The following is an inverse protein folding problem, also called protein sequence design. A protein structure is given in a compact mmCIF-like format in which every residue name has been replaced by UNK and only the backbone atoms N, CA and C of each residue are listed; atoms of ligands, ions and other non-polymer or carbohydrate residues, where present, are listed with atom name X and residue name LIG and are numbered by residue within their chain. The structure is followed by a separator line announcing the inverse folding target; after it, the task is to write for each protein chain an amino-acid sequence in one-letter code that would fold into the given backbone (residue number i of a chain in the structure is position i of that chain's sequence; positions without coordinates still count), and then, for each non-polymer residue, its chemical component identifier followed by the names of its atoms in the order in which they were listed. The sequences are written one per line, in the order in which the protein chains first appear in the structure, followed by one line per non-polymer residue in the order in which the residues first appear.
data_IF_921410880982
#
_entry.id   IF_921410880982
#
_cell.length_a   1.000
_cell.length_b   1.000
_cell.length_c   1.000
_cell.angle_alpha   90.00
_cell.angle_beta   90.00
_cell.angle_gamma   90.00
#
_symmetry.space_group_name_H-M   'P 1'
#
loop_
_entity.id
_entity.type
_entity.pdbx_description
1 polymer ?
#
# COMPACT_ATOMS: atom_id res chain seq x y z
N UNK A 1 10.82 10.70 -9.45
CA UNK A 1 10.02 9.23 -9.44
C UNK A 1 10.98 8.34 -8.63
N UNK A 2 12.13 7.77 -8.77
CA UNK A 2 12.50 6.76 -8.43
C UNK A 2 12.77 6.70 -7.53
N UNK A 3 13.01 7.72 -6.09
CA UNK A 3 12.90 7.83 -4.44
C UNK A 3 10.72 6.91 -4.31
N UNK A 4 10.21 7.13 -5.03
CA UNK A 4 8.73 6.83 -4.86
C UNK A 4 8.34 5.38 -5.06
N UNK A 5 9.34 4.81 -6.45
CA UNK A 5 9.25 3.36 -7.08
C UNK A 5 9.65 2.99 -6.03
N UNK A 6 11.08 3.48 -5.14
CA UNK A 6 11.65 2.28 -4.38
C UNK A 6 10.57 2.14 -2.76
N UNK A 7 10.18 3.16 -2.75
CA UNK A 7 9.29 2.85 -1.60
C UNK A 7 7.96 2.04 -1.94
N UNK A 8 6.96 2.08 -3.17
CA UNK A 8 6.43 0.94 -3.61
C UNK A 8 7.15 -0.08 -3.67
N UNK A 9 8.33 -0.34 -4.31
CA UNK A 9 8.51 -1.92 -4.22
C UNK A 9 8.93 -2.38 -2.81
N UNK A 10 9.22 -1.37 -1.95
CA UNK A 10 9.49 -1.87 -0.58
C UNK A 10 8.76 -2.46 0.40
N UNK A 11 7.57 -1.52 -0.13
CA UNK A 11 6.07 -1.93 0.27
C UNK A 11 5.28 -3.30 0.18
N UNK A 12 5.43 -3.08 -1.42
CA UNK A 12 5.18 -4.38 -2.29
C UNK A 12 5.51 -5.73 -1.41
N UNK A 13 7.45 -5.88 -1.82
CA UNK A 13 7.90 -6.69 -1.26
C UNK A 13 7.58 -7.62 0.29
N UNK A 14 7.44 -6.20 1.27
CA UNK A 14 7.06 -6.48 3.07
C UNK A 14 5.86 -6.85 2.95
N UNK A 15 4.76 -6.51 2.50
CA UNK A 15 3.04 -7.20 2.24
C UNK A 15 3.13 -7.89 1.96
N UNK A 16 3.51 -8.76 0.33
CA UNK A 16 3.43 -10.01 0.11
C UNK A 16 4.19 -10.90 0.37
N UNK A 17 4.65 -10.85 1.71
CA UNK A 17 5.78 -12.40 2.33
C UNK A 17 6.97 -12.23 1.49
N UNK A 18 7.46 -11.31 1.37
CA UNK A 18 8.90 -10.96 0.47
C UNK A 18 10.13 -11.14 1.57
N UNK A 19 10.90 -12.06 1.88
CA UNK A 19 12.29 -11.78 2.73
C UNK A 19 12.51 -10.44 2.65
N UNK A 20 12.35 -9.91 4.17
CA UNK A 20 12.86 -8.35 4.24
C UNK A 20 11.76 -8.04 5.14
N UNK A 21 12.67 -8.17 6.45
CA UNK A 21 11.34 -6.73 7.48
C UNK A 21 11.14 -5.29 6.66
N UNK A 22 10.16 -4.86 6.94
CA UNK A 22 9.83 -3.37 6.15
C UNK A 22 10.32 -2.65 7.13
N UNK A 23 11.73 -1.80 6.91
CA UNK A 23 12.48 -1.18 7.84
C UNK A 23 12.09 0.28 7.79
N UNK A 24 11.21 0.24 6.95
CA UNK A 24 10.65 1.81 6.53
C UNK A 24 9.83 2.59 7.93
N UNK A 25 9.20 3.61 7.67
CA UNK A 25 8.77 4.66 8.86
C UNK A 25 7.22 3.69 9.15
N UNK A 26 6.82 3.77 10.82
CA UNK A 26 5.58 3.10 10.77
C UNK A 26 4.68 3.84 10.41
N UNK A 27 3.52 2.82 9.22
CA UNK A 27 2.64 3.46 8.36
C UNK A 27 1.96 4.29 8.77
N UNK A 28 1.76 4.94 9.97
CA UNK A 28 0.62 5.95 10.45
C UNK A 28 1.55 6.89 10.79
N UNK A 29 2.74 6.80 11.11
CA UNK A 29 3.78 8.15 11.06
C UNK A 29 4.26 8.58 9.77
N UNK A 30 4.16 8.04 9.06
CA UNK A 30 4.57 7.87 7.51
C UNK A 30 3.11 9.07 6.50
N UNK A 31 2.38 8.96 6.91
CA UNK A 31 1.10 9.29 6.01
C UNK A 31 0.66 10.49 7.45
N UNK A 32 0.67 10.68 8.39
CA UNK A 32 0.29 11.47 9.51
C UNK A 32 0.43 12.87 9.06
N UNK A 33 0.77 13.54 8.44
CA UNK A 33 1.42 14.64 7.93
C UNK A 33 0.59 15.08 6.82
N UNK A 34 0.45 13.96 5.38
CA UNK A 34 -0.62 13.79 4.51
C UNK A 34 -1.79 13.86 4.99
N UNK A 35 -2.49 12.89 5.99
CA UNK A 35 -4.13 13.07 6.92
C UNK A 35 -3.90 14.80 7.39
N UNK A 36 -3.01 15.32 8.15
CA UNK A 36 -3.20 16.39 8.96
C UNK A 36 -3.17 17.52 8.00
N UNK A 37 -2.46 17.51 7.29
CA UNK A 37 -2.05 18.87 6.50
C UNK A 37 -2.48 18.94 4.76
N UNK A 38 -3.00 18.12 4.68
CA UNK A 38 -2.94 17.50 2.63
C UNK A 38 -4.53 16.96 2.16
N UNK A 39 -5.10 16.56 3.44
CA UNK A 39 -6.33 16.10 2.84
C UNK A 39 -6.02 14.53 2.18
N UNK A 40 -5.25 13.94 3.14
CA UNK A 40 -5.40 12.55 2.37
C UNK A 40 -6.44 11.56 3.43
N UNK A 41 -6.99 11.32 2.61
CA UNK A 41 -8.29 10.15 2.72
C UNK A 41 -8.66 9.03 2.73
N UNK A 42 -9.33 8.27 2.83
CA UNK A 42 -9.46 6.60 2.55
C UNK A 42 -9.91 6.60 1.39
N UNK A 43 -10.40 7.22 0.43
CA UNK A 43 -10.85 7.23 -1.03
C UNK A 43 -9.32 7.68 -1.74
N UNK A 44 -8.46 8.12 -1.35
CA UNK A 44 -7.39 7.89 -1.94
C UNK A 44 -6.01 7.32 -1.44
N UNK A 45 -6.59 5.92 -0.88
CA UNK A 45 -6.01 5.07 -0.24
C UNK A 45 -6.61 3.67 -1.65
N UNK A 46 -7.97 4.19 -1.31
CA UNK A 46 -8.93 3.43 -2.38
C UNK A 46 -8.44 3.36 -3.69
N UNK A 47 -8.07 4.27 -4.16
CA UNK A 47 -7.29 4.86 -5.63
C UNK A 47 -6.26 4.06 -6.05
N UNK A 48 -5.39 4.08 -4.89
CA UNK A 48 -3.93 3.23 -4.60
C UNK A 48 -4.19 1.87 -5.12
N UNK A 49 -4.82 1.26 -4.03
CA UNK A 49 -5.37 -0.11 -4.02
C UNK A 49 -5.99 -0.62 -5.62
N UNK A 50 -6.78 0.54 -6.37
CA UNK A 50 -6.98 -0.03 -7.56
C UNK A 50 -6.34 -0.06 -8.79
N UNK A 51 -5.23 1.13 -8.63
CA UNK A 51 -4.35 1.17 -9.43
C UNK A 51 -3.62 -0.06 -9.14
N UNK A 52 -3.20 -0.85 -8.33
CA UNK A 52 -2.23 -2.23 -8.20
C UNK A 52 -3.31 -3.13 -8.49
N UNK A 53 -4.94 -3.22 -8.31
CA UNK A 53 -4.99 -4.31 -9.00
C UNK A 53 -5.27 -4.27 -10.65
N UNK A 54 -5.69 -2.91 -11.10
CA UNK A 54 -5.65 -2.73 -12.40
C UNK A 54 -4.11 -2.99 -12.95
N UNK A 55 -3.30 -2.86 -12.39
CA UNK A 55 -1.76 -3.67 -12.38
C UNK A 55 -1.41 -4.72 -13.09
N UNK A 56 -1.90 -5.97 -11.80
CA UNK A 56 -1.76 -6.96 -11.67
C UNK A 56 -2.53 -7.43 -12.54
N UNK A 57 -3.76 -6.69 -12.86
CA UNK A 57 -4.93 -7.56 -14.32
C UNK A 57 -4.28 -7.75 -15.40
N UNK A 58 -3.78 -6.36 -15.64
CA UNK A 58 -2.68 -6.29 -16.89
C UNK A 58 -1.78 -7.24 -16.96
N UNK A 59 -1.23 -7.68 -16.53
CA UNK A 59 0.15 -8.25 -15.91
C UNK A 59 -0.36 -9.68 -16.02
N UNK A 60 -1.66 -9.88 -15.82
CA UNK A 60 -2.27 -11.31 -16.17
C UNK A 60 -1.83 -12.36 -14.61
N UNK A 61 -1.58 -11.45 -14.10
CA UNK A 61 -1.25 -12.30 -12.59
C UNK A 61 -2.59 -13.31 -12.07
N UNK A 62 -2.80 -14.76 -11.76
CA UNK A 62 -3.76 -15.37 -12.13
C UNK A 62 -4.50 -14.50 -10.38
N UNK A 63 -5.93 -14.74 -10.41
CA UNK A 63 -6.69 -14.00 -9.57
C UNK A 63 -6.73 -14.53 -8.10
N UNK A 64 -6.53 -15.74 -7.86
CA UNK A 64 -5.92 -16.27 -6.51
C UNK A 64 -4.80 -15.31 -5.89
N UNK A 65 -3.97 -14.85 -6.43
CA UNK A 65 -2.80 -14.12 -6.05
C UNK A 65 -3.34 -12.37 -6.07
N UNK A 66 -3.90 -12.14 -7.19
CA UNK A 66 -4.43 -10.95 -7.04
C UNK A 66 -5.40 -10.84 -5.74
N UNK A 67 -6.40 -11.71 -5.09
CA UNK A 67 -6.80 -11.41 -4.31
C UNK A 67 -6.16 -11.55 -2.87
N UNK A 68 -5.47 -12.56 -2.65
CA UNK A 68 -4.54 -12.70 -1.81
C UNK A 68 -3.64 -11.19 -1.79
N UNK A 69 -3.10 -10.92 -2.45
CA UNK A 69 -2.57 -9.57 -2.50
C UNK A 69 -3.17 -8.20 -2.23
N UNK A 70 -4.47 -8.17 -2.22
CA UNK A 70 -5.40 -7.26 -2.14
C UNK A 70 -5.84 -7.11 -0.83
N UNK A 71 -5.68 -8.69 -0.17
CA UNK A 71 -6.55 -9.19 1.15
C UNK A 71 -5.75 -8.27 2.41
N UNK A 72 -4.16 -8.78 1.63
CA UNK A 72 -2.62 -7.95 2.51
C UNK A 72 -3.02 -6.60 2.88
N UNK A 73 -2.95 -6.42 1.54
CA UNK A 73 -2.93 -4.58 1.13
C UNK A 73 -4.34 -3.88 2.15
N UNK A 74 -5.48 -4.51 1.94
CA UNK A 74 -6.59 -3.35 2.83
C UNK A 74 -6.54 -3.89 4.61
N UNK A 75 -5.35 -5.01 4.91
CA UNK A 75 -5.05 -4.68 6.11
C UNK A 75 -4.34 -3.77 7.26
N UNK A 76 -3.55 -2.62 5.52
CA UNK A 76 -2.81 -1.55 6.23
C UNK A 76 -3.75 -0.07 6.15
N UNK A 77 -4.83 -0.57 5.73
CA UNK A 77 -6.01 0.46 6.04
C UNK A 77 -6.11 1.16 7.32
N UNK A 78 -6.53 0.52 8.13
CA UNK A 78 -6.94 0.89 9.97
C UNK A 78 -5.41 1.46 10.40
N UNK A 79 -4.25 0.65 9.94
CA UNK A 79 -3.07 1.11 9.99
C UNK A 79 -2.66 2.59 9.87
N UNK A 80 -3.27 3.18 8.95
CA UNK A 80 -2.61 4.04 8.24
C UNK A 80 -3.79 5.34 9.09
N UNK A 81 -5.19 4.86 9.13
CA UNK A 81 -6.23 5.81 9.36
C UNK A 81 -6.71 5.57 10.74
N UNK A 82 -6.72 4.53 11.80
CA UNK A 82 -6.71 4.17 13.10
C UNK A 82 -6.48 4.51 13.89
N UNK A 83 -5.15 5.62 14.12
CA UNK A 83 -4.63 6.17 14.71
C UNK A 83 -4.36 7.50 14.68
N UNK A 84 -4.92 8.56 13.96
CA UNK A 84 -5.38 9.70 13.87
C UNK A 84 -6.13 10.79 14.68
#
# INVERSE_FOLDING_TARGET
MKAQERKQVAFMTYVLGGAGAYQGRDLAAAHRRLILEKGLEEEHFDLVAGHLLTTLSELQVPTPLIEEAMGIVATTKPVIFGRV
#
